data_IF_447573379161
#
_entry.id   IF_447573379161
#
_cell.length_a   1.000
_cell.length_b   1.000
_cell.length_c   1.000
_cell.angle_alpha   90.00
_cell.angle_beta   90.00
_cell.angle_gamma   90.00
#
_symmetry.space_group_name_H-M   'P 1'
#
loop_
_entity.id
_entity.type
_entity.pdbx_description
1 polymer ?
#
# COMPACT_ATOMS: atom_id res chain seq x y z
N UNK A 1 -3.40 17.27 25.81
CA UNK A 1 -2.48 17.48 24.90
C UNK A 1 -3.04 15.79 23.84
N UNK A 2 -3.81 15.22 23.47
CA UNK A 2 -4.27 13.78 22.76
C UNK A 2 -3.16 14.34 21.38
N UNK A 3 -2.47 13.18 21.62
CA UNK A 3 -1.45 13.02 20.14
C UNK A 3 -1.89 11.80 19.96
N UNK A 4 -3.16 11.85 19.70
CA UNK A 4 -3.35 10.69 18.54
C UNK A 4 -3.69 10.92 17.21
N UNK A 5 -3.28 11.79 15.93
CA UNK A 5 -4.27 12.92 15.18
C UNK A 5 -3.85 13.03 13.46
N UNK A 6 -2.32 12.02 13.37
CA UNK A 6 -2.13 12.04 11.87
C UNK A 6 -2.20 10.40 11.14
N UNK A 7 -2.32 9.47 11.69
CA UNK A 7 -3.09 8.57 11.18
C UNK A 7 -4.85 8.30 10.93
N UNK A 8 -4.92 7.59 9.82
CA UNK A 8 -7.03 7.31 10.06
C UNK A 8 -7.03 5.90 10.00
N UNK A 9 -8.50 5.78 10.73
CA UNK A 9 -8.92 4.36 10.99
C UNK A 9 -9.30 3.60 9.38
N UNK A 10 -9.07 2.76 8.71
CA UNK A 10 -9.80 2.02 7.78
C UNK A 10 -10.05 0.21 8.64
N UNK A 11 -11.83 0.62 8.29
CA UNK A 11 -11.98 -0.51 8.87
C UNK A 11 -12.95 -1.46 7.38
N UNK A 12 -12.69 -2.35 7.70
CA UNK A 12 -13.41 -3.26 6.55
C UNK A 12 -14.56 -3.67 6.76
N UNK A 13 -15.69 -3.56 6.06
CA UNK A 13 -16.82 -4.05 6.72
C UNK A 13 -16.84 -5.53 6.78
N UNK A 14 -15.97 -6.28 5.64
CA UNK A 14 -16.04 -7.64 5.83
C UNK A 14 -15.02 -7.87 7.11
N UNK A 15 -15.53 -8.77 7.99
CA UNK A 15 -14.57 -9.23 8.98
C UNK A 15 -14.48 -8.03 10.05
N UNK A 16 -15.20 -6.75 9.92
CA UNK A 16 -14.61 -5.75 11.28
C UNK A 16 -13.03 -5.61 11.77
N UNK A 17 -12.30 -5.85 10.97
CA UNK A 17 -10.55 -5.87 11.03
C UNK A 17 -10.63 -3.97 10.94
N UNK A 18 -10.34 -3.58 11.90
CA UNK A 18 -9.48 -2.42 11.91
C UNK A 18 -8.24 -2.33 12.05
N UNK A 19 -7.97 -1.39 10.37
CA UNK A 19 -6.40 -1.06 10.38
C UNK A 19 -5.49 0.44 10.18
N UNK A 20 -4.95 0.56 11.49
CA UNK A 20 -4.28 2.12 11.19
C UNK A 20 -3.99 2.25 9.51
N UNK A 21 -4.00 3.25 8.88
CA UNK A 21 -3.71 3.84 7.37
C UNK A 21 -3.31 5.12 7.43
N UNK A 22 -2.29 5.56 6.58
CA UNK A 22 -2.06 7.00 6.10
C UNK A 22 -1.89 6.71 4.51
N UNK A 23 -2.34 7.75 4.56
CA UNK A 23 -2.08 8.50 2.40
C UNK A 23 -2.01 9.81 2.84
N UNK A 24 -0.83 10.53 1.79
CA UNK A 24 -0.47 11.68 1.84
C UNK A 24 -1.68 12.67 0.80
N UNK A 25 -1.87 12.21 -0.11
CA UNK A 25 -2.58 13.22 -1.27
C UNK A 25 -4.21 12.19 -1.62
N UNK A 26 -5.01 12.82 -2.02
CA UNK A 26 -5.98 12.56 -2.72
C UNK A 26 -5.60 12.17 -4.29
N UNK A 27 -6.13 11.06 -4.98
CA UNK A 27 -6.36 11.13 -6.33
C UNK A 27 -7.46 11.21 -6.98
N UNK A 28 -7.66 11.72 -8.23
CA UNK A 28 -8.31 11.99 -8.89
C UNK A 28 -8.14 11.21 -10.17
N UNK A 29 -9.11 10.02 -10.45
CA UNK A 29 -8.88 9.58 -11.95
C UNK A 29 -9.39 10.40 -13.40
N UNK A 30 -8.41 9.78 -14.10
CA UNK A 30 -8.30 10.34 -15.69
C UNK A 30 -10.11 10.97 -16.06
N UNK A 31 -11.24 10.40 -15.54
CA UNK A 31 -12.48 10.91 -16.02
C UNK A 31 -12.82 11.94 -15.27
N UNK A 32 -12.44 12.61 -14.20
CA UNK A 32 -12.11 14.01 -13.81
C UNK A 32 -11.40 15.07 -14.64
N UNK A 33 -12.02 15.74 -14.88
CA UNK A 33 -11.83 17.40 -14.83
C UNK A 33 -11.36 17.86 -13.37
N UNK A 34 -10.14 18.23 -13.54
CA UNK A 34 -9.38 18.90 -12.10
C UNK A 34 -8.41 19.77 -12.47
N UNK A 35 -8.33 20.49 -11.11
CA UNK A 35 -7.37 21.60 -11.15
C UNK A 35 -6.14 21.47 -11.27
N UNK A 36 -5.42 22.46 -11.65
CA UNK A 36 -3.52 22.14 -12.08
C UNK A 36 -2.77 21.40 -10.77
N UNK A 37 -3.06 21.27 -9.61
CA UNK A 37 -2.59 20.76 -8.45
C UNK A 37 -2.72 19.26 -8.58
N UNK A 38 -4.29 19.16 -8.53
CA UNK A 38 -4.75 17.83 -8.51
C UNK A 38 -3.87 16.82 -10.18
N UNK A 39 -4.06 17.97 -11.16
CA UNK A 39 -3.10 17.14 -12.07
C UNK A 39 -1.41 16.86 -11.87
N UNK A 40 -1.19 17.88 -11.21
CA UNK A 40 0.31 17.33 -10.45
C UNK A 40 0.51 15.92 -9.67
N UNK A 41 0.05 15.90 -8.61
CA UNK A 41 -0.77 14.76 -8.00
C UNK A 41 -0.23 13.34 -8.44
N UNK A 42 -1.56 13.34 -9.59
CA UNK A 42 -1.76 12.28 -10.56
C UNK A 42 -0.14 12.09 -11.74
N UNK A 43 0.67 13.22 -11.78
CA UNK A 43 1.61 13.38 -12.71
C UNK A 43 2.68 12.71 -11.98
N UNK A 44 2.85 12.96 -10.79
CA UNK A 44 3.99 12.57 -9.66
C UNK A 44 3.33 10.84 -9.18
N UNK A 45 2.62 10.53 -9.58
CA UNK A 45 2.12 9.18 -9.14
C UNK A 45 2.11 8.72 -10.67
N UNK A 46 2.08 8.84 -11.69
CA UNK A 46 2.69 8.62 -12.69
C UNK A 46 4.46 7.66 -13.56
N UNK A 47 4.42 9.34 -12.42
CA UNK A 47 6.56 8.74 -12.59
C UNK A 47 6.53 7.55 -11.79
N UNK A 48 6.29 7.88 -10.46
CA UNK A 48 6.49 6.90 -9.59
C UNK A 48 6.17 5.71 -10.25
N UNK A 49 4.78 5.20 -10.78
CA UNK A 49 4.66 3.69 -11.43
C UNK A 49 5.37 3.64 -12.28
N UNK A 50 6.09 4.31 -12.87
CA UNK A 50 7.07 4.48 -14.32
C UNK A 50 8.49 4.38 -13.56
N UNK A 51 8.95 4.14 -12.57
CA UNK A 51 10.07 4.29 -12.10
C UNK A 51 10.83 5.74 -12.23
N UNK A 52 10.34 6.63 -12.76
CA UNK A 52 10.84 7.84 -13.18
C UNK A 52 11.25 8.70 -12.09
N UNK A 53 10.39 8.86 -10.73
CA UNK A 53 10.89 9.59 -9.65
C UNK A 53 10.11 9.19 -8.62
N UNK A 54 10.64 8.96 -7.16
CA UNK A 54 9.86 8.77 -6.20
C UNK A 54 10.64 9.53 -4.96
N UNK A 55 11.24 10.54 -5.49
CA UNK A 55 12.43 11.04 -4.38
C UNK A 55 11.44 12.16 -3.36
N UNK A 56 10.90 12.81 -3.67
CA UNK A 56 9.92 13.29 -3.12
C UNK A 56 9.20 12.75 -1.97
N UNK A 57 8.58 11.37 -2.73
CA UNK A 57 7.41 9.83 -2.00
C UNK A 57 8.64 9.65 -1.08
N UNK A 58 10.08 9.57 -1.08
CA UNK A 58 10.71 8.73 -0.41
C UNK A 58 10.82 9.75 0.68
N UNK A 59 11.41 11.07 0.42
CA UNK A 59 11.52 12.04 1.80
C UNK A 59 10.10 12.30 2.77
N UNK A 60 9.46 12.57 1.85
CA UNK A 60 7.84 12.51 2.81
C UNK A 60 7.75 11.22 3.85
N UNK A 61 7.62 10.31 3.30
CA UNK A 61 7.26 9.20 3.97
C UNK A 61 8.40 8.86 5.21
N UNK A 62 9.37 8.91 4.64
CA UNK A 62 11.08 9.08 6.05
C UNK A 62 10.62 10.02 6.85
N UNK A 63 10.46 11.25 6.72
CA UNK A 63 10.35 12.30 7.38
C UNK A 63 9.17 12.18 8.26
N UNK A 64 8.12 11.95 8.12
CA UNK A 64 7.13 11.31 8.63
C UNK A 64 7.01 10.26 9.57
N UNK A 65 7.37 8.89 8.94
CA UNK A 65 7.63 7.84 10.27
C UNK A 65 8.67 8.25 11.19
N UNK A 66 9.71 8.89 10.79
CA UNK A 66 10.86 9.41 11.88
C UNK A 66 10.20 10.13 13.17
N UNK A 67 9.58 11.39 12.62
CA UNK A 67 8.97 12.66 13.60
C UNK A 67 7.84 11.68 14.09
N UNK A 68 6.97 10.51 13.51
CA UNK A 68 5.54 10.21 14.21
C UNK A 68 6.12 9.00 15.22
N UNK A 69 7.30 8.54 14.78
CA UNK A 69 7.38 6.87 15.79
C UNK A 69 8.88 7.19 16.47
N UNK A 70 9.78 7.77 15.58
CA UNK A 70 11.51 7.86 15.60
C UNK A 70 11.88 6.37 15.22
N UNK A 71 13.30 6.41 14.84
CA UNK A 71 14.26 5.60 14.61
C UNK A 71 13.55 3.84 15.20
N UNK A 72 13.80 4.57 16.94
CA UNK A 72 14.19 3.40 18.17
C UNK A 72 12.57 1.96 18.12
N UNK A 73 11.88 3.39 17.68
CA UNK A 73 10.10 2.07 17.88
C UNK A 73 10.34 1.59 16.21
N UNK A 74 10.56 2.15 14.97
CA UNK A 74 10.57 1.48 13.46
C UNK A 74 11.54 -0.22 13.96
N UNK A 75 12.09 -0.19 14.96
CA UNK A 75 13.69 -1.25 14.76
C UNK A 75 12.45 -2.50 15.07
N UNK A 76 12.87 -3.70 14.24
CA UNK A 76 12.32 -5.09 13.98
C UNK A 76 10.80 -4.74 13.13
N UNK A 77 10.49 -3.65 12.46
CA UNK A 77 9.65 -3.32 11.40
C UNK A 77 10.14 -4.39 10.31
N UNK A 78 9.09 -5.21 9.63
CA UNK A 78 9.75 -5.02 8.09
C UNK A 78 8.67 -4.12 7.35
N UNK A 79 8.59 -3.58 6.01
CA UNK A 79 8.93 -2.70 4.95
C UNK A 79 8.19 -4.03 3.88
N UNK A 80 6.74 -3.91 4.18
CA UNK A 80 6.19 -4.95 3.19
C UNK A 80 5.55 -4.01 1.84
N UNK A 81 5.80 -4.58 0.51
CA UNK A 81 5.39 -3.48 -0.51
C UNK A 81 4.12 -4.40 -0.86
N UNK A 82 2.77 -4.19 -1.05
CA UNK A 82 1.92 -4.57 -2.10
C UNK A 82 2.71 -4.68 -3.21
N UNK A 83 2.80 -6.28 -3.87
CA UNK A 83 3.27 -6.47 -5.15
C UNK A 83 2.68 -5.63 -6.55
N UNK A 84 2.46 -5.62 -7.15
CA UNK A 84 2.25 -5.33 -8.67
C UNK A 84 2.05 -7.03 -9.29
N UNK A 85 1.15 -7.02 -10.20
CA UNK A 85 0.25 -8.16 -11.08
C UNK A 85 1.63 -8.43 -11.87
N UNK A 86 2.60 -7.78 -12.49
CA UNK A 86 3.55 -8.02 -13.28
C UNK A 86 4.90 -7.98 -12.50
N UNK A 87 5.99 -8.78 -12.95
CA UNK A 87 7.57 -8.80 -11.73
C UNK A 87 8.18 -7.34 -12.56
N UNK A 88 8.29 -6.98 -13.76
CA UNK A 88 9.05 -5.79 -14.42
C UNK A 88 8.50 -4.39 -13.77
N UNK A 89 6.66 -4.17 -13.71
CA UNK A 89 6.30 -3.01 -13.36
C UNK A 89 6.38 -3.52 -11.56
N UNK A 90 6.30 -4.22 -10.98
CA UNK A 90 6.57 -4.36 -9.85
C UNK A 90 7.88 -3.89 -9.17
N UNK A 91 9.21 -4.44 -10.20
CA UNK A 91 10.52 -3.91 -9.97
C UNK A 91 10.72 -2.43 -9.91
N UNK A 92 10.18 -1.73 -11.59
CA UNK A 92 10.32 -0.68 -11.81
C UNK A 92 9.59 0.01 -10.91
N UNK A 93 8.61 -0.23 -9.83
CA UNK A 93 7.83 0.33 -8.78
C UNK A 93 8.21 0.66 -7.29
N UNK A 94 8.46 -0.50 -6.82
CA UNK A 94 9.44 -0.82 -5.18
C UNK A 94 10.30 -1.32 -5.18
N UNK A 95 11.21 -1.73 -5.94
CA UNK A 95 12.53 -2.31 -5.61
C UNK A 95 13.64 -1.64 -5.16
N UNK A 96 13.80 -0.32 -6.42
CA UNK A 96 15.00 0.93 -5.32
C UNK A 96 14.18 1.83 -4.53
N UNK A 97 12.98 1.60 -4.45
CA UNK A 97 11.96 2.54 -3.50
C UNK A 97 12.64 2.10 -2.26
N UNK A 98 11.75 0.43 -1.97
CA UNK A 98 12.09 -0.04 -0.60
C UNK A 98 13.60 0.21 -0.05
N UNK A 99 14.34 -0.79 -0.98
CA UNK A 99 16.08 -0.24 -0.60
C UNK A 99 16.28 0.78 0.36
N UNK A 100 15.85 1.79 -0.50
CA UNK A 100 16.48 3.11 -0.06
C UNK A 100 15.82 3.55 1.36
N UNK A 101 14.08 2.77 1.62
CA UNK A 101 13.53 3.89 2.29
C UNK A 101 14.15 3.48 3.77
N UNK A 102 14.28 1.64 3.90
CA UNK A 102 14.29 0.68 4.77
C UNK A 102 15.44 0.56 5.30
N UNK A 103 16.57 1.52 4.12
CA UNK A 103 18.64 1.52 4.57
C UNK A 103 18.55 2.71 5.78
N UNK A 104 17.64 3.90 5.24
CA UNK A 104 17.23 5.30 5.58
C UNK A 104 16.87 5.11 7.24
N UNK A 105 15.88 4.38 7.24
CA UNK A 105 14.71 4.26 8.60
C UNK A 105 15.42 2.91 9.45
N UNK A 106 16.96 2.57 8.72
CA UNK A 106 17.78 0.98 9.44
C UNK A 106 16.11 0.11 9.94
N UNK A 107 15.55 -0.29 8.70
CA UNK A 107 14.51 -1.30 9.07
C UNK A 107 14.26 -2.60 8.01
N UNK A 108 13.90 -3.80 8.13
CA UNK A 108 13.85 -4.59 7.36
C UNK A 108 13.36 -4.37 5.77
N UNK A 109 13.64 -4.75 4.63
CA UNK A 109 13.31 -4.63 3.29
C UNK A 109 12.80 -5.99 3.08
N UNK A 110 11.54 -5.83 3.33
CA UNK A 110 10.56 -6.95 2.88
C UNK A 110 10.51 -7.12 1.35
N UNK A 111 11.04 -6.39 0.61
CA UNK A 111 10.10 -6.50 -0.91
C UNK A 111 10.51 -8.10 -1.99
N UNK A 112 11.68 -8.78 -1.32
CA UNK A 112 12.12 -9.81 -1.68
C UNK A 112 11.02 -10.98 -1.09
N UNK A 113 9.82 -10.86 0.05
CA UNK A 113 9.32 -11.66 0.61
C UNK A 113 7.98 -11.79 0.48
N UNK A 114 7.64 -11.62 -0.62
CA UNK A 114 6.40 -11.47 -1.49
C UNK A 114 6.20 -10.97 -2.86
N UNK A 115 5.56 -11.52 -3.65
CA UNK A 115 5.08 -11.80 -4.87
C UNK A 115 3.99 -11.79 -5.57
N UNK A 116 3.62 -11.18 -6.84
CA UNK A 116 2.22 -12.05 -7.15
C UNK A 116 2.32 -12.63 -8.22
N UNK A 117 1.35 -13.88 -8.50
CA UNK A 117 1.63 -15.08 -9.12
C UNK A 117 1.57 -14.39 -10.54
N UNK A 118 2.01 -14.90 -11.14
CA UNK A 118 1.78 -15.07 -12.55
C UNK A 118 0.78 -15.55 -12.89
N UNK A 119 -0.01 -14.61 -13.89
CA UNK A 119 -1.41 -15.62 -14.58
C UNK A 119 -0.92 -15.26 -16.06
N UNK A 120 -0.74 -17.06 -16.02
CA UNK A 120 -0.16 -17.58 -17.26
C UNK A 120 -1.04 -18.21 -18.03
N UNK A 121 -2.58 -17.48 -17.41
CA UNK A 121 -4.04 -17.94 -18.60
C UNK A 121 -3.48 -17.34 -19.94
N UNK A 122 -4.07 -18.10 -21.19
CA UNK A 122 -3.86 -17.89 -22.27
C UNK A 122 -5.54 -17.52 -22.46
N UNK A 123 -5.36 -15.81 -23.49
CA UNK A 123 -6.12 -14.36 -23.43
C UNK A 123 -7.43 -15.11 -23.90
N UNK A 124 -8.05 -16.51 -24.07
CA UNK A 124 -9.27 -17.18 -24.94
C UNK A 124 -10.38 -17.30 -24.21
N UNK A 125 -10.32 -17.77 -22.67
CA UNK A 125 -11.25 -17.58 -21.77
C UNK A 125 -11.46 -16.94 -20.64
N UNK A 126 -12.36 -16.27 -21.38
CA UNK A 126 -12.69 -15.32 -21.17
C UNK A 126 -14.62 -15.52 -20.94
N UNK A 127 -14.62 -16.53 -19.64
CA UNK A 127 -16.37 -16.31 -19.57
C UNK A 127 -16.63 -16.63 -17.52
N UNK A 128 -15.96 -16.80 -17.40
CA UNK A 128 -15.92 -16.71 -15.75
C UNK A 128 -15.38 -15.38 -14.75
N UNK A 129 -16.54 -14.23 -14.95
CA UNK A 129 -16.37 -13.20 -13.72
C UNK A 129 -16.38 -13.67 -12.55
N UNK A 130 -15.47 -14.29 -12.15
CA UNK A 130 -15.02 -14.56 -10.75
C UNK A 130 -13.95 -13.84 -10.85
N UNK A 131 -14.23 -13.28 -9.15
CA UNK A 131 -13.31 -12.08 -9.14
C UNK A 131 -11.86 -12.54 -9.34
N UNK A 132 -10.71 -11.65 -10.08
CA UNK A 132 -9.45 -11.92 -10.02
C UNK A 132 -9.18 -11.89 -8.59
N UNK A 133 -8.66 -13.30 -8.19
CA UNK A 133 -7.60 -13.69 -6.92
C UNK A 133 -6.95 -13.36 -6.52
N UNK A 134 -6.50 -12.41 -5.67
CA UNK A 134 -5.17 -11.64 -5.43
C UNK A 134 -4.83 -13.08 -4.79
N UNK A 135 -3.57 -13.25 -5.75
CA UNK A 135 -2.67 -14.98 -5.50
C UNK A 135 -1.12 -14.45 -5.06
N UNK A 136 -0.65 -14.35 -3.64
CA UNK A 136 0.26 -13.33 -3.19
C UNK A 136 1.21 -14.77 -2.95
N UNK A 137 2.54 -14.75 -3.19
CA UNK A 137 3.49 -15.77 -3.37
C UNK A 137 4.43 -15.08 -2.10
N UNK A 138 4.28 -15.39 -0.99
CA UNK A 138 4.50 -15.20 0.32
C UNK A 138 6.09 -16.18 0.59
N UNK A 139 7.27 -15.75 1.47
CA UNK A 139 8.17 -16.07 2.48
C UNK A 139 7.62 -16.35 3.59
N UNK A 140 7.38 -17.22 3.61
CA UNK A 140 6.49 -17.72 5.09
C UNK A 140 7.67 -17.43 6.38
N UNK A 141 8.20 -18.01 6.22
CA UNK A 141 9.40 -18.13 7.28
C UNK A 141 10.06 -16.73 7.71
N UNK A 142 10.23 -16.01 6.51
CA UNK A 142 10.80 -14.44 6.66
C UNK A 142 9.92 -13.71 7.39
N UNK A 143 8.42 -13.78 7.05
CA UNK A 143 7.40 -12.98 7.56
C UNK A 143 6.55 -13.45 9.09
N UNK A 144 6.86 -14.78 9.02
CA UNK A 144 6.15 -15.64 10.83
C UNK A 144 6.14 -14.68 11.43
N UNK A 145 4.90 -13.84 12.18
CA UNK A 145 4.82 -13.35 13.58
C UNK A 145 5.81 -11.70 13.70
N UNK A 146 5.79 -11.38 12.03
CA UNK A 146 7.10 -10.27 12.25
C UNK A 146 5.92 -8.71 12.44
N UNK A 147 6.63 -8.02 12.50
CA UNK A 147 5.15 -6.60 12.51
C UNK A 147 5.81 -5.75 11.53
N UNK A 148 4.79 -5.24 10.63
CA UNK A 148 5.09 -4.79 9.41
C UNK A 148 4.02 -3.62 9.21
N UNK A 149 5.13 -2.29 8.48
CA UNK A 149 4.31 -1.22 7.55
C UNK A 149 4.52 -2.15 6.04
N UNK A 150 2.75 -1.84 5.59
CA UNK A 150 2.43 -2.28 3.77
C UNK A 150 2.36 -1.02 3.56
N UNK A 151 2.96 -1.15 2.29
CA UNK A 151 2.88 -0.21 1.41
C UNK A 151 2.33 -0.63 -0.12
N UNK A 152 1.25 0.47 -0.69
CA UNK A 152 1.21 0.29 -2.15
C UNK A 152 0.90 2.00 -2.45
N UNK A 153 1.11 2.16 -3.83
CA UNK A 153 0.87 3.41 -4.62
C UNK A 153 -0.30 3.80 -4.07
N UNK A 154 -1.89 3.45 -4.84
CA UNK A 154 -3.12 4.34 -4.78
C UNK A 154 -3.80 3.48 -4.04
N UNK A 155 -4.49 3.76 -2.50
CA UNK A 155 -5.91 3.49 -2.03
C UNK A 155 -7.12 3.78 -2.80
N UNK A 156 -7.13 2.44 -3.39
CA UNK A 156 -8.76 2.36 -4.58
C UNK A 156 -9.79 2.02 -3.92
N UNK A 157 -10.01 0.40 -3.87
CA UNK A 157 -11.30 -0.39 -3.39
C UNK A 157 -10.91 -0.97 -2.06
N UNK A 158 -9.39 -0.81 -1.36
CA UNK A 158 -8.64 -1.60 -0.72
C UNK A 158 -8.99 -3.28 -0.58
N UNK A 159 -9.23 -3.62 -1.54
CA UNK A 159 -9.63 -5.43 -1.88
C UNK A 159 -8.21 -5.98 -1.96
N UNK A 160 -7.04 -5.49 -2.37
CA UNK A 160 -5.79 -6.20 -2.54
C UNK A 160 -5.48 -5.93 -1.08
N UNK A 161 -5.16 -4.59 -0.66
CA UNK A 161 -4.71 -5.14 1.12
C UNK A 161 -5.43 -5.50 1.64
N UNK A 162 -7.15 -6.07 1.86
CA UNK A 162 -7.57 -6.78 2.83
C UNK A 162 -7.26 -8.18 2.51
N UNK A 163 -7.15 -8.61 0.90
CA UNK A 163 -6.34 -9.75 1.05
C UNK A 163 -5.05 -9.89 1.24
N UNK A 164 -4.13 -8.89 1.09
CA UNK A 164 -3.20 -9.58 1.92
C UNK A 164 -2.79 -9.32 3.36
N UNK A 165 -3.99 -8.63 3.61
CA UNK A 165 -3.72 -8.50 5.64
C UNK A 165 -4.54 -9.80 5.85
N UNK A 166 -5.69 -10.25 5.75
CA UNK A 166 -6.11 -11.63 6.00
C UNK A 166 -5.39 -12.75 5.82
N UNK A 167 -4.23 -12.84 4.60
CA UNK A 167 -2.98 -13.70 4.46
C UNK A 167 -2.12 -13.70 5.40
N UNK A 168 -2.05 -12.53 5.88
CA UNK A 168 -0.51 -12.02 6.74
C UNK A 168 -0.86 -12.46 8.36
N UNK A 169 -2.25 -12.26 8.58
CA UNK A 169 -3.19 -12.60 9.72
C UNK A 169 -2.91 -14.27 10.20
N UNK A 170 -2.64 -15.14 9.03
CA UNK A 170 -2.65 -16.57 8.53
C UNK A 170 -1.38 -16.75 9.72
N UNK A 171 -0.27 -15.89 9.54
CA UNK A 171 0.97 -15.97 9.12
C UNK A 171 1.31 -15.73 11.20
N UNK A 172 0.79 -15.26 11.37
CA UNK A 172 0.55 -14.33 12.73
C UNK A 172 1.37 -12.72 12.67
N UNK A 173 1.16 -12.32 11.44
CA UNK A 173 1.90 -10.73 11.38
C UNK A 173 1.15 -10.11 12.05
N UNK A 174 1.93 -8.55 12.32
CA UNK A 174 1.16 -7.52 12.81
C UNK A 174 1.53 -6.25 11.87
N UNK A 175 0.30 -5.69 11.15
CA UNK A 175 0.63 -4.61 10.22
C UNK A 175 0.25 -3.58 11.48
N UNK A 176 0.88 -2.62 11.67
CA UNK A 176 1.02 -1.81 12.56
C UNK A 176 0.78 -0.59 12.00
N UNK A 177 0.96 -0.45 10.69
CA UNK A 177 0.39 0.72 9.68
C UNK A 177 0.10 0.12 8.19
N UNK A 178 -0.48 0.95 7.68
CA UNK A 178 -0.57 0.77 6.00
C UNK A 178 -0.70 2.04 5.45
N UNK A 179 0.55 2.08 4.45
CA UNK A 179 1.01 3.75 4.12
C UNK A 179 0.19 3.58 2.48
N UNK A 180 -0.49 4.47 1.84
CA UNK A 180 -0.43 4.90 0.66
C UNK A 180 0.18 6.11 0.24
N UNK A 181 0.48 6.58 -1.12
CA UNK A 181 0.87 7.59 -1.77
C UNK A 181 -0.51 8.53 -1.55
N UNK A 182 -1.57 7.72 -2.63
CA UNK A 182 -2.87 8.64 -2.24
C UNK A 182 -3.97 7.56 -2.09
N UNK A 183 -4.84 8.25 -1.76
CA UNK A 183 -6.42 7.22 -2.03
C UNK A 183 -7.24 8.23 -3.20
N UNK A 184 -8.20 7.13 -3.41
CA UNK A 184 -8.64 7.81 -5.06
C UNK A 184 -10.05 8.15 -4.09
N UNK A 185 -10.71 9.46 -4.96
CA UNK A 185 -12.17 9.84 -4.57
C UNK A 185 -13.04 9.30 -5.54
N UNK A 186 -14.01 8.57 -5.01
CA UNK A 186 -15.60 8.20 -6.29
C UNK A 186 -16.22 9.68 -6.07
N UNK A 187 -16.79 9.83 -7.21
CA UNK A 187 -17.50 10.96 -7.20
C UNK A 187 -18.95 10.55 -7.10
N UNK A 188 -19.46 9.94 -6.31
CA UNK A 188 -21.19 9.16 -6.10
C UNK A 188 -21.31 8.88 -5.03
N UNK A 189 -21.76 8.90 -4.48
CA UNK A 189 -22.28 9.45 -2.95
C UNK A 189 -21.83 8.65 -1.87
N UNK A 190 -20.88 8.45 -0.87
CA UNK A 190 -21.26 8.03 0.42
C UNK A 190 -21.90 6.68 0.72
N UNK A 191 -21.65 5.73 0.46
CA UNK A 191 -21.15 3.87 1.55
C UNK A 191 -19.89 3.79 0.13
N UNK A 192 -19.09 3.92 0.54
CA UNK A 192 -17.71 3.41 0.68
C UNK A 192 -18.22 1.75 0.94
N UNK A 193 -18.50 0.54 -0.30
CA UNK A 193 -19.11 -0.47 0.05
C UNK A 193 -17.97 -1.52 0.51
N UNK A 194 -16.89 -1.27 0.33
CA UNK A 194 -16.13 -2.36 1.55
C UNK A 194 -15.40 -2.11 2.38
N UNK A 195 -15.22 -0.47 2.99
CA UNK A 195 -14.47 -0.08 3.94
C UNK A 195 -15.02 1.04 4.50
N UNK A 196 -14.72 2.16 5.74
CA UNK A 196 -15.07 3.26 6.25
C UNK A 196 -13.71 3.53 6.71
N UNK A 197 -13.57 4.97 6.45
CA UNK A 197 -11.92 5.75 7.17
C UNK A 197 -12.55 6.50 8.41
N UNK A 198 -11.99 6.28 9.28
CA UNK A 198 -12.46 6.96 10.68
C UNK A 198 -11.15 7.90 10.80
N UNK A 199 -11.58 9.38 11.06
CA UNK A 199 -10.41 10.14 11.65
C UNK A 199 -10.26 10.14 12.77
#
# INVERSE_FOLDING_TARGET
>A
MELYKDTESLVFKEGNKKYSIKFFRVYYPKRYEIRALDKKVRDDIYEFKNGVSFDKFLIEIKDWLIEKYGIYQLNRIVFLPIPASNKKVNEKRYKKFCELLCEDLKIENGYSYISMKENNSPNHLKNDVKAKKYEFILNEDRLRGKRLIVFDDILTSGKTFYSLATTLDGLNCKIRLAIFLARTIKEEDYVEEYFTIYK
#
